data_IF_313191739931
#
_entry.id   IF_313191739931
#
_cell.length_a   1.000
_cell.length_b   1.000
_cell.length_c   1.000
_cell.angle_alpha   90.00
_cell.angle_beta   90.00
_cell.angle_gamma   90.00
#
_symmetry.space_group_name_H-M   'P 1'
#
loop_
_entity.id
_entity.type
_entity.pdbx_description
1 polymer ?
#
# COMPACT_ATOMS: atom_id res chain seq x y z
N UNK A 1 26.39 -14.53 -5.74
CA UNK A 1 26.32 -12.71 -5.72
C UNK A 1 25.84 -12.00 -5.37
N UNK A 2 26.28 -11.23 -4.60
CA UNK A 2 25.27 -9.91 -3.99
C UNK A 2 25.70 -8.75 -4.62
N UNK A 3 24.75 -8.28 -5.04
CA UNK A 3 24.89 -6.91 -5.83
C UNK A 3 25.04 -5.81 -4.64
N UNK A 4 26.02 -5.43 -4.70
CA UNK A 4 26.10 -4.24 -3.66
C UNK A 4 25.05 -2.43 -4.45
N UNK A 5 23.79 -2.73 -4.54
CA UNK A 5 22.89 -1.40 -4.75
C UNK A 5 23.49 -0.43 -3.91
N UNK A 6 24.12 0.42 -4.57
CA UNK A 6 24.04 1.64 -4.22
C UNK A 6 23.03 2.02 -3.53
N UNK A 7 22.74 2.61 -2.56
CA UNK A 7 21.19 3.17 -1.95
C UNK A 7 20.83 4.38 -2.66
N UNK A 8 19.34 4.18 -2.56
CA UNK A 8 19.20 5.58 -3.52
C UNK A 8 19.36 6.67 -2.80
N UNK A 9 19.09 8.05 -3.06
CA UNK A 9 18.71 9.18 -2.22
C UNK A 9 18.12 9.48 -1.01
N UNK A 10 17.29 8.84 -1.34
CA UNK A 10 15.77 8.74 -0.39
C UNK A 10 16.50 7.62 1.06
N UNK A 11 16.70 6.49 0.94
CA UNK A 11 17.40 5.90 1.30
C UNK A 11 18.76 6.54 2.87
N UNK A 12 19.42 7.41 1.65
CA UNK A 12 20.46 7.83 2.13
C UNK A 12 20.15 8.89 3.25
N UNK A 13 18.82 9.76 2.92
CA UNK A 13 18.60 10.80 3.49
C UNK A 13 17.88 10.07 4.90
N UNK A 14 16.89 9.33 4.73
CA UNK A 14 16.63 8.31 5.77
C UNK A 14 17.27 8.01 7.04
N UNK A 15 18.72 7.94 6.46
CA UNK A 15 19.52 7.15 6.90
C UNK A 15 20.41 8.50 8.00
N UNK A 16 20.36 9.57 7.34
CA UNK A 16 20.89 10.74 7.82
C UNK A 16 20.03 11.06 9.03
N UNK A 17 18.37 11.08 8.75
CA UNK A 17 18.04 11.44 9.32
C UNK A 17 17.65 10.36 10.85
N UNK A 18 18.00 9.18 11.01
CA UNK A 18 18.08 8.50 11.74
C UNK A 18 19.50 9.21 12.68
N UNK A 19 20.00 9.20 12.47
CA UNK A 19 21.35 9.21 12.54
C UNK A 19 21.71 10.54 13.77
N UNK A 20 20.45 11.06 14.04
CA UNK A 20 20.37 12.65 14.65
C UNK A 20 19.56 12.01 16.41
N UNK A 21 19.96 10.77 16.14
CA UNK A 21 18.99 10.52 17.62
C UNK A 21 17.56 10.50 17.58
N UNK A 22 17.01 9.47 16.87
CA UNK A 22 15.63 9.37 16.80
C UNK A 22 15.08 8.85 18.02
N UNK A 23 13.72 9.32 18.73
CA UNK A 23 13.31 8.75 19.98
C UNK A 23 12.25 7.59 18.92
N UNK A 24 11.84 6.35 20.24
CA UNK A 24 11.12 5.21 19.12
C UNK A 24 10.10 5.40 19.05
N UNK A 25 9.38 6.75 19.69
CA UNK A 25 7.83 7.38 19.35
C UNK A 25 7.94 8.46 18.16
N UNK A 26 9.42 8.75 17.68
CA UNK A 26 9.14 9.27 16.35
C UNK A 26 9.49 8.64 14.98
N UNK A 27 10.38 7.39 15.55
CA UNK A 27 10.26 5.70 14.94
C UNK A 27 8.90 6.07 14.40
N UNK A 28 7.71 5.67 14.60
CA UNK A 28 6.57 5.37 14.84
C UNK A 28 5.91 6.11 14.07
N UNK A 29 6.47 7.31 14.63
CA UNK A 29 5.05 8.58 14.02
C UNK A 29 5.46 8.75 12.73
N UNK A 30 7.09 8.62 12.08
CA UNK A 30 7.45 8.34 10.82
C UNK A 30 6.56 7.54 10.14
N UNK A 31 6.59 6.42 10.91
CA UNK A 31 5.86 5.14 9.97
C UNK A 31 4.54 5.40 9.98
N UNK A 32 4.34 5.63 10.33
CA UNK A 32 2.26 5.95 10.82
C UNK A 32 1.92 7.29 9.51
N UNK A 33 2.68 7.97 9.55
CA UNK A 33 2.73 9.45 8.46
C UNK A 33 2.99 8.61 7.04
N UNK A 34 4.42 7.83 6.67
CA UNK A 34 4.48 6.96 5.66
C UNK A 34 2.79 6.21 5.54
N UNK A 35 2.33 5.40 6.30
CA UNK A 35 0.96 4.51 6.16
C UNK A 35 0.22 5.11 5.68
N UNK A 36 -0.04 6.55 6.24
CA UNK A 36 -1.25 7.34 5.75
C UNK A 36 -0.96 7.71 4.65
N UNK A 37 -0.12 8.16 3.84
CA UNK A 37 0.40 8.87 2.73
C UNK A 37 -0.05 7.21 1.80
N UNK A 38 0.61 6.20 2.01
CA UNK A 38 0.29 5.34 0.84
C UNK A 38 -1.33 4.78 0.68
N UNK A 39 -1.64 4.59 1.69
CA UNK A 39 -3.22 4.74 2.18
C UNK A 39 -4.11 5.42 1.30
N UNK A 40 -3.88 6.73 1.96
CA UNK A 40 -4.23 7.77 0.96
C UNK A 40 -4.18 8.12 -0.89
N UNK A 41 -2.88 7.49 -1.17
CA UNK A 41 -2.39 7.24 -2.86
C UNK A 41 -3.61 6.14 -3.16
N UNK A 42 -3.24 4.81 -2.48
CA UNK A 42 -4.45 3.77 -3.04
C UNK A 42 -5.30 4.49 -3.14
N UNK A 43 -6.07 5.11 -2.20
CA UNK A 43 -7.40 5.32 -1.89
C UNK A 43 -7.78 5.79 -3.69
N UNK A 44 -7.10 7.25 -3.61
CA UNK A 44 -7.23 7.93 -4.57
C UNK A 44 -7.25 7.24 -6.35
N UNK A 45 -6.50 6.18 -6.10
CA UNK A 45 -6.00 5.56 -7.31
C UNK A 45 -7.54 4.76 -7.57
N UNK A 46 -7.49 3.94 -6.47
CA UNK A 46 -8.92 3.04 -6.18
C UNK A 46 -10.16 3.92 -6.98
N UNK A 47 -10.46 5.20 -6.48
CA UNK A 47 -11.44 6.18 -6.76
C UNK A 47 -11.40 6.70 -8.15
N UNK A 48 -9.97 6.81 -8.81
CA UNK A 48 -9.96 6.77 -10.45
C UNK A 48 -10.25 5.89 -10.94
N UNK A 49 -10.22 4.76 -10.71
CA UNK A 49 -10.22 3.62 -11.48
C UNK A 49 -11.81 3.59 -11.06
N UNK A 50 -12.58 3.34 -10.11
CA UNK A 50 -14.18 3.71 -9.99
C UNK A 50 -14.32 4.08 -10.74
N UNK A 51 -14.18 5.67 -11.08
CA UNK A 51 -14.85 6.53 -12.02
C UNK A 51 -14.84 5.91 -13.20
N UNK A 52 -13.39 5.51 -13.71
CA UNK A 52 -12.48 5.42 -15.30
C UNK A 52 -13.58 4.31 -15.89
N UNK A 53 -13.94 3.35 -14.70
CA UNK A 53 -14.55 2.20 -15.36
C UNK A 53 -15.99 1.94 -15.17
N UNK A 54 -16.64 3.38 -14.76
CA UNK A 54 -17.95 2.94 -14.21
C UNK A 54 -18.57 1.91 -13.40
N UNK A 55 -17.67 1.76 -12.53
CA UNK A 55 -18.15 0.91 -11.40
C UNK A 55 -19.07 1.48 -10.59
N UNK A 56 -20.12 0.34 -9.98
CA UNK A 56 -21.01 0.94 -9.54
C UNK A 56 -20.98 -0.35 -8.10
N UNK A 57 -22.18 -0.86 -7.45
CA UNK A 57 -22.89 -1.54 -6.42
C UNK A 57 -22.97 -2.60 -7.76
N UNK A 58 -23.59 -2.91 -8.62
CA UNK A 58 -23.16 -4.20 -8.96
C UNK A 58 -22.09 -4.73 -9.81
N UNK A 59 -21.35 -4.16 -9.71
CA UNK A 59 -19.58 -4.42 -9.89
C UNK A 59 -19.26 -5.07 -8.64
N UNK A 60 -19.77 -4.83 -7.37
CA UNK A 60 -19.47 -5.27 -5.91
C UNK A 60 -20.05 -6.70 -5.93
N UNK A 61 -20.98 -6.44 -6.37
CA UNK A 61 -22.01 -7.63 -6.25
C UNK A 61 -21.09 -9.27 -7.40
N UNK A 62 -20.69 -8.65 -8.46
CA UNK A 62 -20.66 -9.37 -9.36
C UNK A 62 -18.96 -10.11 -8.36
N UNK A 63 -18.23 -9.29 -8.28
CA UNK A 63 -16.81 -9.41 -7.49
C UNK A 63 -17.19 -10.56 -6.31
N UNK A 64 -17.82 -10.22 -5.38
CA UNK A 64 -18.66 -10.93 -4.33
C UNK A 64 -18.84 -12.43 -4.67
N UNK A 65 -19.83 -12.34 -6.12
CA UNK A 65 -20.40 -13.42 -5.99
C UNK A 65 -19.32 -14.52 -6.83
N UNK A 66 -18.44 -13.66 -7.18
CA UNK A 66 -16.82 -14.46 -8.19
C UNK A 66 -16.31 -14.93 -6.85
N UNK A 67 -15.75 -14.38 -6.10
CA UNK A 67 -14.68 -14.53 -5.18
C UNK A 67 -15.37 -16.27 -4.21
N UNK A 68 -17.16 -15.50 -3.93
CA UNK A 68 -17.53 -16.87 -3.50
C UNK A 68 -17.77 -18.23 -3.92
N UNK A 69 -17.74 -18.39 -5.58
CA UNK A 69 -17.58 -19.33 -6.72
C UNK A 69 -16.36 -19.80 -6.32
N UNK A 70 -14.98 -19.06 -6.55
CA UNK A 70 -13.73 -19.65 -6.51
C UNK A 70 -13.85 -20.24 -5.37
N UNK A 71 -13.83 -19.90 -4.12
CA UNK A 71 -13.97 -19.94 -2.88
C UNK A 71 -14.39 -21.69 -2.62
N UNK A 72 -15.48 -21.85 -3.15
CA UNK A 72 -16.23 -23.24 -3.25
C UNK A 72 -16.11 -24.08 -4.39
N UNK A 73 -15.14 -23.44 -5.51
CA UNK A 73 -14.46 -24.78 -6.23
C UNK A 73 -13.22 -25.43 -5.68
N UNK A 74 -12.64 -24.73 -4.79
CA UNK A 74 -11.05 -25.08 -4.12
C UNK A 74 -11.22 -25.78 -2.56
N UNK A 75 -12.42 -25.91 -2.52
CA UNK A 75 -12.87 -26.27 -1.38
C UNK A 75 -13.94 -27.48 -1.22
N UNK A 76 -14.18 -27.87 -2.82
CA UNK A 76 -14.46 -29.44 -2.75
C UNK A 76 -14.02 -29.96 -4.11
#
# INVERSE_FOLDING_TARGET
MVNSSKLTNLQLDLLKIFSIGISDSQIIEIRDLLSNYFAENATKEMDALWEKNNWSQETMDEWANTHLRINNAITS
#
